data_IF_877359495106
#
_entry.id   IF_877359495106
#
_cell.length_a   1.000
_cell.length_b   1.000
_cell.length_c   1.000
_cell.angle_alpha   90.00
_cell.angle_beta   90.00
_cell.angle_gamma   90.00
#
_symmetry.space_group_name_H-M   'P 1'
#
loop_
_entity.id
_entity.type
_entity.pdbx_description
1 polymer ?
#
# COMPACT_ATOMS: atom_id res chain seq x y z
N UNK A 1 -20.12 6.16 4.85
CA UNK A 1 -20.20 7.26 5.80
C UNK A 1 -19.05 7.39 6.86
N UNK A 2 -18.29 7.93 6.81
CA UNK A 2 -17.57 8.19 8.42
C UNK A 2 -18.71 8.23 9.72
N UNK A 3 -18.21 7.70 10.53
CA UNK A 3 -19.32 6.91 11.63
C UNK A 3 -18.48 8.01 12.82
N UNK A 4 -16.94 7.93 13.21
CA UNK A 4 -16.17 8.52 14.34
C UNK A 4 -15.61 10.16 13.33
N UNK A 5 -16.03 11.09 14.26
CA UNK A 5 -15.66 12.49 13.92
C UNK A 5 -14.55 12.94 14.48
N UNK A 6 -13.98 12.58 15.23
CA UNK A 6 -12.74 13.48 16.31
C UNK A 6 -11.99 12.03 16.89
N UNK A 7 -10.75 11.70 16.92
CA UNK A 7 -9.96 10.69 17.92
C UNK A 7 -9.50 11.52 18.52
N UNK A 8 -9.28 11.11 20.08
CA UNK A 8 -8.23 11.40 20.79
C UNK A 8 -7.22 10.80 21.25
N UNK A 9 -5.59 11.23 21.22
CA UNK A 9 -4.66 10.45 20.81
C UNK A 9 -3.83 10.88 22.21
N UNK A 10 -3.22 8.91 22.26
CA UNK A 10 -2.91 8.55 23.27
C UNK A 10 -1.27 8.50 23.17
N UNK A 11 -0.36 8.67 23.36
CA UNK A 11 0.90 8.28 23.51
C UNK A 11 1.49 7.14 24.72
N UNK A 12 1.41 5.85 23.93
CA UNK A 12 1.98 4.67 24.56
C UNK A 12 3.24 4.34 23.59
N UNK A 13 3.95 3.50 25.05
CA UNK A 13 5.35 2.61 24.36
C UNK A 13 4.59 1.70 23.73
N UNK A 14 3.41 0.57 23.91
CA UNK A 14 3.52 -0.80 23.21
C UNK A 14 1.88 -0.61 22.86
N UNK A 15 1.44 -0.86 21.23
CA UNK A 15 -0.32 -0.63 21.06
C UNK A 15 -0.59 -1.70 21.50
N UNK A 16 -1.44 -1.70 22.70
CA UNK A 16 -2.50 -2.58 23.34
C UNK A 16 -3.35 -3.54 22.27
N UNK A 17 -3.52 -4.73 22.84
CA UNK A 17 -4.22 -5.40 22.16
C UNK A 17 -5.72 -5.62 21.45
N UNK A 18 -6.31 -4.72 21.88
CA UNK A 18 -7.54 -3.83 21.90
C UNK A 18 -7.43 -2.70 21.61
N UNK A 19 -8.30 -2.42 20.46
CA UNK A 19 -8.15 -0.87 20.25
C UNK A 19 -9.93 0.00 20.79
N UNK A 20 -10.12 0.99 21.45
CA UNK A 20 -10.57 1.63 21.64
C UNK A 20 -10.69 2.46 20.78
N UNK A 21 -12.96 2.12 20.13
CA UNK A 21 -13.39 2.70 19.33
C UNK A 21 -12.92 4.56 19.57
N UNK A 22 -12.89 5.42 18.43
CA UNK A 22 -12.32 6.71 18.63
C UNK A 22 -11.39 7.76 19.35
N UNK A 23 -10.53 6.44 19.66
CA UNK A 23 -9.10 6.62 19.73
C UNK A 23 -7.69 6.37 18.99
N UNK A 24 -6.50 6.89 18.68
CA UNK A 24 -5.29 6.83 18.12
C UNK A 24 -4.23 7.08 19.07
N UNK A 25 -3.83 5.56 18.96
CA UNK A 25 -2.29 5.23 20.07
C UNK A 25 -1.39 5.62 19.08
N UNK A 26 -0.57 6.32 19.63
CA UNK A 26 1.01 6.43 18.80
C UNK A 26 1.76 6.33 19.62
N UNK A 27 2.79 5.00 18.96
CA UNK A 27 4.08 5.11 19.85
C UNK A 27 5.30 5.74 18.50
N UNK A 28 5.91 6.45 19.65
CA UNK A 28 6.98 6.93 19.09
C UNK A 28 8.11 6.00 19.18
N UNK A 29 8.04 5.17 19.80
CA UNK A 29 9.39 4.37 20.06
C UNK A 29 9.49 3.35 18.49
N UNK A 30 8.20 3.09 18.07
CA UNK A 30 8.10 2.15 16.88
C UNK A 30 6.95 3.05 15.66
N UNK A 31 7.38 3.99 16.09
CA UNK A 31 7.38 4.68 14.47
C UNK A 31 6.01 4.80 14.17
N UNK A 32 4.70 5.16 14.76
CA UNK A 32 4.02 3.85 14.25
C UNK A 32 2.70 4.60 15.02
N UNK A 33 1.44 5.05 13.84
CA UNK A 33 0.14 5.17 15.17
C UNK A 33 -0.74 4.02 14.23
N UNK A 34 -1.85 3.31 15.30
CA UNK A 34 -2.85 3.10 15.20
C UNK A 34 -4.16 2.89 15.56
N UNK A 35 -5.43 2.88 14.91
CA UNK A 35 -6.73 3.44 15.49
C UNK A 35 -7.52 2.07 14.99
N UNK A 36 -9.05 2.18 15.35
CA UNK A 36 -9.62 1.74 14.80
C UNK A 36 -10.45 2.17 13.38
N UNK A 37 -10.78 2.03 12.61
CA UNK A 37 -11.07 2.48 11.46
C UNK A 37 -12.30 4.11 11.42
N UNK A 38 -11.86 5.02 10.92
CA UNK A 38 -13.01 5.86 11.38
C UNK A 38 -14.53 5.10 10.25
N UNK A 39 -14.57 4.63 9.64
CA UNK A 39 -15.96 4.63 9.36
C UNK A 39 -16.83 3.80 10.05
N UNK A 40 -16.26 3.04 11.33
CA UNK A 40 -16.90 2.11 12.19
C UNK A 40 -16.70 0.90 11.83
N UNK A 41 -15.78 0.28 10.75
CA UNK A 41 -16.28 -1.18 10.14
C UNK A 41 -15.43 -2.08 11.31
N UNK A 42 -14.75 -1.51 12.47
CA UNK A 42 -13.69 -2.40 13.55
C UNK A 42 -12.19 -2.70 13.21
N UNK A 43 -12.05 -2.52 11.28
CA UNK A 43 -10.94 -2.87 11.11
C UNK A 43 -9.73 -2.19 11.56
N UNK A 44 -8.79 -2.67 11.82
CA UNK A 44 -7.63 -2.08 12.60
C UNK A 44 -6.61 -1.23 11.20
N UNK A 45 -6.63 0.31 11.68
CA UNK A 45 -5.96 1.12 10.64
C UNK A 45 -4.17 1.32 11.21
N UNK A 46 -3.06 1.18 10.32
CA UNK A 46 -1.44 1.00 10.71
C UNK A 46 -1.70 2.29 10.22
N UNK A 47 -0.71 3.18 10.31
CA UNK A 47 0.25 4.55 9.81
C UNK A 47 1.25 4.39 10.41
N UNK A 48 2.21 3.89 9.65
CA UNK A 48 3.77 3.78 9.69
C UNK A 48 4.08 5.55 9.82
N UNK A 49 5.06 5.62 10.63
CA UNK A 49 6.07 7.10 10.42
C UNK A 49 7.22 6.88 9.96
N UNK A 50 7.30 6.90 8.47
CA UNK A 50 8.13 6.72 7.69
C UNK A 50 8.65 7.74 6.57
N UNK A 51 9.81 7.81 6.23
CA UNK A 51 10.45 9.23 4.82
C UNK A 51 8.91 8.69 3.70
N UNK A 52 8.54 7.49 3.41
CA UNK A 52 7.58 7.33 2.38
C UNK A 52 6.63 6.80 2.96
N UNK A 53 5.71 6.81 3.95
CA UNK A 53 4.42 6.50 4.56
C UNK A 53 4.44 7.98 5.03
N UNK A 54 2.92 7.92 6.18
CA UNK A 54 3.02 9.19 7.24
C UNK A 54 4.15 9.58 8.17
N UNK A 55 3.52 10.88 8.25
CA UNK A 55 4.46 12.23 8.57
C UNK A 55 2.63 12.36 9.86
N UNK A 56 3.58 12.49 10.99
CA UNK A 56 2.86 13.02 12.13
C UNK A 56 3.05 14.77 12.80
N UNK A 57 2.28 15.14 13.06
CA UNK A 57 2.34 16.37 13.56
C UNK A 57 1.64 16.45 14.23
N UNK A 58 2.24 16.96 15.60
CA UNK A 58 1.83 17.00 16.74
C UNK A 58 2.24 18.67 17.58
N UNK A 59 1.42 19.17 18.11
CA UNK A 59 1.65 20.65 18.71
C UNK A 59 1.32 20.73 20.09
N UNK A 60 1.30 20.09 20.79
CA UNK A 60 1.01 19.86 22.05
C UNK A 60 -0.37 19.31 22.88
N UNK A 61 -1.13 19.80 21.74
CA UNK A 61 -2.67 19.36 21.81
C UNK A 61 -3.37 18.07 20.94
N UNK A 62 -2.76 18.81 20.01
CA UNK A 62 -3.88 17.57 18.58
C UNK A 62 -2.62 16.84 17.78
N UNK A 63 -3.19 15.74 17.19
CA UNK A 63 -2.37 15.43 16.19
C UNK A 63 -2.90 15.21 14.82
N UNK A 64 -2.44 15.42 13.47
CA UNK A 64 -2.42 15.59 12.02
C UNK A 64 -1.64 14.36 11.69
N UNK A 65 -2.03 13.63 10.68
CA UNK A 65 -1.51 12.71 9.51
C UNK A 65 -1.44 13.13 8.43
N UNK A 66 -0.55 12.94 7.70
CA UNK A 66 -0.22 13.26 6.19
C UNK A 66 0.62 12.10 5.44
N UNK A 67 0.19 12.19 4.08
CA UNK A 67 -1.17 12.01 3.49
C UNK A 67 -2.63 11.47 3.94
N UNK A 68 -3.09 11.47 3.65
CA UNK A 68 -4.80 11.02 3.67
C UNK A 68 -4.63 9.22 3.70
N UNK A 69 -5.43 8.67 4.81
CA UNK A 69 -5.80 7.13 5.07
C UNK A 69 -6.68 6.80 3.95
N UNK A 70 -6.24 5.74 2.88
CA UNK A 70 -6.90 5.15 2.33
C UNK A 70 -7.21 3.40 2.56
N UNK A 71 -8.34 3.47 2.98
CA UNK A 71 -8.67 1.78 3.56
C UNK A 71 -8.82 0.99 1.85
N UNK A 72 -7.99 0.66 1.10
CA UNK A 72 -8.46 0.36 -0.61
C UNK A 72 -8.44 -0.57 -0.10
N UNK A 73 -7.70 -2.19 0.68
CA UNK A 73 -8.16 -3.56 0.81
C UNK A 73 -8.93 -3.77 1.60
N UNK A 74 -9.37 -2.83 2.10
CA UNK A 74 -10.72 -3.48 3.22
C UNK A 74 -12.00 -3.21 2.42
N UNK A 75 -13.10 -4.16 2.59
CA UNK A 75 -14.53 -4.22 2.14
C UNK A 75 -15.19 -2.50 2.28
N UNK A 76 -14.64 -1.91 3.29
CA UNK A 76 -15.48 -0.35 3.82
C UNK A 76 -14.60 1.08 2.39
N UNK A 77 -13.51 0.64 1.74
CA UNK A 77 -12.96 1.48 0.98
C UNK A 77 -13.34 3.19 1.35
N UNK A 78 -13.20 3.31 2.91
CA UNK A 78 -13.11 4.57 3.51
C UNK A 78 -11.92 5.34 3.33
N UNK A 79 -11.89 6.34 2.81
CA UNK A 79 -10.77 7.58 2.85
C UNK A 79 -11.00 8.73 3.76
N UNK A 80 -9.81 9.33 3.78
CA UNK A 80 -9.97 10.53 5.43
C UNK A 80 -8.41 11.04 5.32
N UNK A 81 -8.99 12.20 6.15
CA UNK A 81 -7.56 12.61 6.88
C UNK A 81 -7.86 13.04 8.03
N UNK A 82 -6.75 12.60 8.96
CA UNK A 82 -6.64 12.91 10.26
C UNK A 82 -6.06 14.18 10.86
N UNK A 83 -7.18 15.31 11.15
CA UNK A 83 -6.10 16.61 11.17
C UNK A 83 -6.89 17.60 12.78
N UNK A 84 -5.70 17.93 13.08
CA UNK A 84 -6.01 18.31 14.46
C UNK A 84 -6.88 17.10 15.68
N UNK A 85 -6.97 16.13 15.35
CA UNK A 85 -7.53 14.93 15.89
C UNK A 85 -9.14 14.91 14.77
N UNK A 86 -9.52 15.75 14.09
CA UNK A 86 -10.75 15.67 13.26
C UNK A 86 -10.66 14.75 12.13
N UNK A 87 -11.46 14.21 12.09
CA UNK A 87 -11.55 12.92 10.45
C UNK A 87 -12.42 13.73 9.51
N UNK A 88 -11.96 13.68 8.57
CA UNK A 88 -12.10 14.86 7.43
C UNK A 88 -11.97 13.96 5.75
N UNK A 89 -13.59 13.69 5.89
CA UNK A 89 -13.88 13.31 4.55
C UNK A 89 -12.65 13.65 3.06
N UNK A 90 -12.10 12.36 2.63
CA UNK A 90 -11.41 12.33 1.71
C UNK A 90 -12.11 11.88 0.17
N UNK A 91 -12.26 12.82 -0.90
CA UNK A 91 -12.76 11.63 -1.82
C UNK A 91 -12.94 10.54 -2.47
N UNK A 92 -13.61 9.63 -2.87
CA UNK A 92 -13.23 8.17 -3.29
C UNK A 92 -12.43 8.42 -4.26
N UNK A 93 -11.42 7.07 -4.51
CA UNK A 93 -10.54 6.45 -5.15
C UNK A 93 -11.20 5.67 -6.33
N UNK A 94 -11.72 5.77 -7.80
CA UNK A 94 -11.35 4.58 -8.44
C UNK A 94 -10.42 3.85 -8.36
N UNK A 95 -10.07 2.74 -8.97
CA UNK A 95 -9.12 1.72 -9.15
C UNK A 95 -7.89 1.46 -9.93
N UNK A 96 -8.09 2.83 -10.61
CA UNK A 96 -6.43 3.20 -11.65
C UNK A 96 -6.18 4.38 -10.95
N UNK A 97 -6.91 5.14 -10.15
CA UNK A 97 -6.23 6.04 -8.73
C UNK A 97 -5.56 5.14 -7.39
N UNK A 98 -6.30 4.05 -7.37
CA UNK A 98 -5.12 3.61 -5.92
C UNK A 98 -4.44 2.57 -6.59
N UNK A 99 -4.98 2.21 -8.13
CA UNK A 99 -3.28 1.63 -8.40
C UNK A 99 -2.05 2.34 -9.03
N UNK A 100 -2.27 3.43 -9.49
CA UNK A 100 -1.45 4.62 -9.79
C UNK A 100 -0.57 4.35 -8.55
N UNK A 101 -1.45 5.06 -7.49
CA UNK A 101 -1.03 4.93 -6.21
C UNK A 101 -0.16 4.13 -5.24
N UNK A 102 -0.33 2.82 -5.34
CA UNK A 102 0.46 1.70 -5.31
C UNK A 102 1.82 1.75 -5.89
N UNK A 103 1.83 1.80 -7.10
CA UNK A 103 2.36 1.56 -8.22
C UNK A 103 3.78 3.22 -7.66
N UNK A 104 3.33 3.98 -7.19
CA UNK A 104 4.33 5.31 -6.55
C UNK A 104 4.92 5.17 -5.50
N UNK A 105 4.24 4.50 -4.34
CA UNK A 105 4.41 4.79 -2.86
C UNK A 105 5.17 2.90 -3.04
N UNK A 106 5.16 2.27 -4.08
CA UNK A 106 6.18 0.61 -3.92
C UNK A 106 7.79 1.59 -4.46
N UNK A 107 7.38 2.30 -5.89
CA UNK A 107 8.54 3.30 -6.24
C UNK A 107 9.24 4.10 -5.37
N UNK A 108 8.43 5.06 -4.45
CA UNK A 108 9.52 5.37 -3.56
C UNK A 108 9.72 4.99 -2.34
N UNK A 109 9.47 3.84 -1.86
CA UNK A 109 9.83 3.09 -1.27
C UNK A 109 11.12 2.22 -1.36
N UNK A 110 11.02 1.83 -2.90
CA UNK A 110 12.18 1.30 -3.80
C UNK A 110 13.41 2.03 -3.78
N UNK A 111 12.94 3.78 -4.25
CA UNK A 111 14.33 4.51 -4.05
C UNK A 111 14.89 4.52 -2.56
N UNK A 112 14.03 5.17 -1.89
CA UNK A 112 14.57 5.19 0.01
C UNK A 112 15.42 4.14 0.12
N UNK A 113 14.80 2.55 0.28
CA UNK A 113 15.20 2.14 0.92
C UNK A 113 16.44 0.89 0.31
N UNK A 114 16.54 1.39 -0.82
CA UNK A 114 17.59 0.58 -1.76
C UNK A 114 17.70 1.60 -2.64
N UNK A 115 18.91 2.86 -2.47
CA UNK A 115 19.49 3.92 -3.14
C UNK A 115 20.29 3.34 -4.03
N UNK A 116 21.25 1.78 -3.68
CA UNK A 116 21.93 1.25 -4.58
C UNK A 116 21.75 0.31 -5.52
N UNK A 117 20.67 -0.53 -5.27
CA UNK A 117 19.68 -0.69 -6.56
C UNK A 117 19.70 0.16 -7.76
N UNK A 118 20.72 -0.90 -8.71
CA UNK A 118 20.16 0.04 -10.17
C UNK A 118 19.14 -0.15 -10.63
N UNK A 119 18.52 1.28 -10.77
CA UNK A 119 16.99 1.45 -10.93
C UNK A 119 16.68 0.39 -11.58
N UNK A 120 15.25 -0.14 -11.36
CA UNK A 120 14.37 -1.03 -12.13
C UNK A 120 14.12 -0.63 -13.28
N UNK A 121 15.01 -1.24 -14.74
CA UNK A 121 14.83 -1.16 -15.54
C UNK A 121 13.84 -1.43 -16.37
N UNK A 122 11.97 -0.43 -16.52
CA UNK A 122 11.37 -1.54 -17.01
C UNK A 122 11.60 -1.84 -18.44
N UNK A 123 12.40 -1.55 -19.20
CA UNK A 123 12.60 -1.67 -20.15
C UNK A 123 13.73 -3.32 -20.83
N UNK A 124 14.45 -2.86 -19.36
CA UNK A 124 15.35 -4.44 -19.42
C UNK A 124 14.37 -5.96 -19.24
N UNK A 125 13.23 -5.31 -18.16
CA UNK A 125 12.52 -6.27 -17.61
C UNK A 125 11.15 -6.45 -18.61
N UNK A 126 11.02 -5.96 -19.10
CA UNK A 126 9.91 -5.65 -20.50
C UNK A 126 10.58 -6.44 -21.60
N UNK A 127 12.20 -6.00 -22.18
CA UNK A 127 12.84 -6.90 -23.32
C UNK A 127 13.02 -8.44 -23.01
N UNK A 128 13.40 -8.63 -21.38
CA UNK A 128 13.58 -10.03 -20.81
C UNK A 128 12.28 -11.00 -20.94
N UNK A 129 11.53 -10.33 -20.40
CA UNK A 129 9.88 -10.98 -20.78
C UNK A 129 9.60 -11.39 -22.41
N UNK A 130 9.74 -10.70 -23.26
CA UNK A 130 9.71 -10.31 -24.56
C UNK A 130 10.93 -11.34 -25.48
N UNK A 131 11.90 -11.47 -24.60
CA UNK A 131 12.88 -12.28 -25.31
C UNK A 131 12.58 -14.22 -24.93
N UNK A 132 11.92 -14.09 -23.03
CA UNK A 132 11.45 -15.26 -22.89
C UNK A 132 10.70 -15.86 -23.42
N UNK A 133 9.56 -15.07 -23.88
CA UNK A 133 8.35 -15.64 -24.53
C UNK A 133 8.45 -15.86 -25.90
N UNK A 134 9.40 -15.16 -26.69
CA UNK A 134 10.17 -15.49 -28.03
C UNK A 134 10.17 -16.99 -27.81
N UNK A 135 11.63 -16.72 -26.83
CA UNK A 135 12.39 -18.66 -27.06
C UNK A 135 11.43 -19.53 -26.62
N UNK A 136 10.45 -19.45 -25.65
CA UNK A 136 9.21 -20.38 -25.67
C UNK A 136 8.42 -20.67 -26.74
N UNK A 137 7.99 -19.87 -27.12
CA UNK A 137 7.36 -19.97 -28.49
C UNK A 137 8.23 -21.12 -29.60
N UNK A 138 9.38 -20.66 -29.97
CA UNK A 138 10.16 -21.28 -30.86
C UNK A 138 10.23 -22.18 -30.13
N UNK A 139 10.53 -22.56 -28.62
CA UNK A 139 11.06 -24.27 -28.43
C UNK A 139 9.54 -25.07 -28.69
N UNK A 140 8.34 -24.55 -28.14
CA UNK A 140 7.03 -25.01 -28.79
C UNK A 140 6.84 -25.78 -30.53
N UNK A 141 7.02 -24.84 -31.23
CA UNK A 141 7.20 -24.51 -32.21
C UNK A 141 8.29 -26.11 -32.91
N UNK A 142 9.45 -25.46 -32.49
CA UNK A 142 10.16 -27.46 -32.80
C UNK A 142 9.76 -28.72 -32.17
N UNK A 143 8.49 -28.35 -31.18
CA UNK A 143 8.21 -29.70 -30.45
C UNK A 143 7.24 -30.02 -30.88
N UNK A 144 6.37 -29.54 -31.54
CA UNK A 144 5.38 -29.59 -32.67
C UNK A 144 5.79 -30.08 -33.88
N UNK A 145 7.07 -29.44 -34.80
CA UNK A 145 7.32 -29.92 -35.64
C UNK A 145 7.99 -30.94 -35.42
N UNK A 146 8.43 -31.89 -34.33
CA UNK A 146 9.40 -33.41 -33.63
C UNK A 146 7.73 -34.37 -34.14
N UNK A 147 6.66 -33.88 -33.33
CA UNK A 147 5.55 -34.08 -33.13
C UNK A 147 4.95 -34.54 -34.62
N UNK A 148 4.97 -33.75 -35.28
CA UNK A 148 4.18 -34.13 -36.96
C UNK A 148 5.00 -34.59 -37.55
N UNK A 149 6.35 -35.02 -37.49
CA UNK A 149 7.25 -36.05 -38.57
C UNK A 149 7.16 -37.12 -37.92
N UNK A 150 7.26 -37.49 -36.50
CA UNK A 150 6.60 -38.81 -35.43
C UNK A 150 5.56 -39.57 -36.14
N UNK A 151 4.02 -38.23 -36.21
CA UNK A 151 3.12 -38.77 -37.17
C UNK A 151 3.07 -39.33 -38.31
N UNK A 152 3.97 -38.40 -39.11
CA UNK A 152 4.12 -39.02 -40.45
C UNK A 152 5.40 -40.06 -40.63
N UNK A 153 5.52 -40.53 -39.53
CA UNK A 153 6.60 -42.30 -39.93
C UNK A 153 5.91 -42.94 -40.05
N UNK A 154 4.41 -43.49 -39.46
CA UNK A 154 3.75 -44.63 -39.47
C UNK A 154 2.63 -44.67 -40.89
#
# INVERSE_FOLDING_TARGET
MLKIKKLEHRFIRSIPRELDVGVIYISMEYSTAVHCCCCGCGEQVVTPFSPTDWKMIYDGESVSLTPSIGNWHSACRSHYIIKQGIIVEAGSWNDAQITAERKRDKLAKAHYYNPSAKPLNLEEEMKDTSRQLSRDLRVMGNLLGWLRNLIRKN
#
